data_IF_942597840960
#
_entry.id   IF_942597840960
#
_cell.length_a   1.000
_cell.length_b   1.000
_cell.length_c   1.000
_cell.angle_alpha   90.00
_cell.angle_beta   90.00
_cell.angle_gamma   90.00
#
_symmetry.space_group_name_H-M   'P 1'
#
loop_
_entity.id
_entity.type
_entity.pdbx_description
1 polymer ?
#
# COMPACT_ATOMS: atom_id res chain seq x y z
N UNK A 1 -32.66 6.13 7.29
CA UNK A 1 -31.81 5.65 8.57
C UNK A 1 -32.70 5.01 9.82
N UNK A 2 -32.14 4.47 10.75
CA UNK A 2 -32.41 3.62 11.65
C UNK A 2 -32.06 4.55 13.27
N UNK A 3 -32.78 4.77 13.92
CA UNK A 3 -31.94 5.57 15.06
C UNK A 3 -32.82 4.48 16.01
N UNK A 4 -32.12 4.02 16.87
CA UNK A 4 -32.81 3.92 18.47
C UNK A 4 -32.57 4.82 19.65
N UNK A 5 -33.45 4.71 20.50
CA UNK A 5 -33.72 5.30 21.68
C UNK A 5 -32.64 5.23 22.84
N UNK A 6 -31.74 5.60 23.60
CA UNK A 6 -31.03 4.99 24.28
C UNK A 6 -31.67 4.77 25.54
N UNK A 7 -33.39 4.95 26.09
CA UNK A 7 -33.46 4.88 27.04
C UNK A 7 -34.13 3.31 27.23
N UNK A 8 -34.73 2.93 26.09
CA UNK A 8 -36.00 2.27 26.15
C UNK A 8 -35.67 1.52 24.75
N UNK A 9 -34.73 1.53 24.16
CA UNK A 9 -34.11 0.54 22.73
C UNK A 9 -35.17 0.80 21.56
N UNK A 10 -35.96 1.55 21.81
CA UNK A 10 -37.01 1.79 20.78
C UNK A 10 -36.44 1.86 19.68
N UNK A 11 -36.68 1.57 18.03
CA UNK A 11 -36.01 1.79 16.78
C UNK A 11 -36.85 2.74 15.73
N UNK A 12 -36.65 3.66 15.61
CA UNK A 12 -36.88 4.58 15.02
C UNK A 12 -36.46 4.64 13.13
N UNK A 13 -37.25 4.11 12.64
CA UNK A 13 -36.74 4.55 10.62
C UNK A 13 -37.28 6.12 10.60
N UNK A 14 -36.16 7.04 10.14
CA UNK A 14 -36.22 8.35 10.11
C UNK A 14 -35.72 8.66 8.16
N UNK A 15 -36.46 9.16 7.60
CA UNK A 15 -36.19 9.50 6.40
C UNK A 15 -35.70 10.57 5.98
N UNK A 16 -34.88 10.23 4.95
CA UNK A 16 -33.58 11.06 4.62
C UNK A 16 -33.77 12.99 4.63
N UNK A 17 -34.91 12.49 4.09
CA UNK A 17 -35.56 14.50 3.61
C UNK A 17 -36.23 14.89 4.87
N UNK A 18 -36.41 14.01 6.45
CA UNK A 18 -36.33 14.74 7.31
C UNK A 18 -35.00 14.89 8.03
N UNK A 19 -34.22 14.24 7.62
CA UNK A 19 -32.39 14.66 8.60
C UNK A 19 -32.15 15.67 7.30
N UNK A 20 -32.00 16.85 7.36
CA UNK A 20 -31.73 18.15 6.74
C UNK A 20 -29.96 17.83 7.54
N UNK A 21 -29.09 18.91 7.07
CA UNK A 21 -28.02 19.04 7.59
C UNK A 21 -27.75 19.71 8.90
N UNK A 22 -27.87 19.18 10.32
CA UNK A 22 -27.21 19.80 11.35
C UNK A 22 -28.38 18.63 12.54
N UNK A 23 -28.20 19.00 13.45
CA UNK A 23 -28.66 17.66 15.01
C UNK A 23 -30.00 18.55 14.91
N UNK A 24 -31.19 17.02 15.06
CA UNK A 24 -32.41 17.07 15.54
C UNK A 24 -32.84 16.05 16.99
N UNK A 25 -33.80 16.91 17.52
CA UNK A 25 -34.48 16.34 18.36
C UNK A 25 -35.32 15.34 18.22
N UNK A 26 -35.54 14.64 18.55
CA UNK A 26 -36.22 13.59 18.37
C UNK A 26 -36.93 12.88 19.90
N UNK A 27 -38.33 12.85 20.22
CA UNK A 27 -38.85 12.58 21.58
C UNK A 27 -39.15 10.93 21.13
N UNK A 28 -38.62 9.98 21.86
CA UNK A 28 -39.25 8.71 21.95
C UNK A 28 -40.87 8.35 21.78
N UNK A 29 -41.97 8.13 21.41
CA UNK A 29 -42.98 7.46 21.70
C UNK A 29 -43.39 6.24 22.94
N UNK A 30 -42.07 5.62 23.31
CA UNK A 30 -42.34 4.26 24.15
C UNK A 30 -41.98 5.13 25.99
N UNK A 31 -41.37 6.05 25.80
CA UNK A 31 -40.51 6.16 27.20
C UNK A 31 -40.83 8.04 27.15
N UNK A 32 -40.80 8.55 26.30
CA UNK A 32 -41.63 10.06 26.33
C UNK A 32 -39.48 11.09 26.64
N UNK A 33 -38.61 10.06 26.71
CA UNK A 33 -37.30 10.66 26.73
C UNK A 33 -37.23 11.37 24.77
N UNK A 34 -36.58 12.83 25.36
CA UNK A 34 -35.87 13.82 24.52
C UNK A 34 -34.65 13.77 24.23
N UNK A 35 -34.34 13.14 22.79
CA UNK A 35 -32.95 12.67 22.67
C UNK A 35 -31.91 13.57 21.01
N UNK A 36 -31.05 13.95 20.70
CA UNK A 36 -30.25 14.57 19.87
C UNK A 36 -30.01 13.23 19.33
N UNK A 37 -30.06 13.36 17.56
CA UNK A 37 -29.32 12.93 17.18
C UNK A 37 -28.91 13.42 16.17
N UNK A 38 -27.40 13.65 15.46
CA UNK A 38 -27.23 14.09 14.20
C UNK A 38 -27.52 13.06 12.86
N UNK A 39 -27.64 13.89 12.02
CA UNK A 39 -27.38 13.23 10.54
C UNK A 39 -25.76 13.49 10.16
N UNK A 40 -24.86 12.69 10.87
CA UNK A 40 -23.49 12.51 10.76
C UNK A 40 -23.63 11.97 9.05
N UNK A 41 -23.76 12.99 7.92
CA UNK A 41 -23.08 12.41 6.65
C UNK A 41 -21.77 11.26 6.66
N UNK A 42 -21.89 10.51 6.34
CA UNK A 42 -21.37 9.48 5.43
C UNK A 42 -20.43 9.92 5.11
N UNK A 43 -19.47 10.93 5.16
CA UNK A 43 -18.28 10.84 4.77
C UNK A 43 -17.21 10.12 5.44
N UNK A 44 -17.24 8.95 4.42
CA UNK A 44 -16.23 8.28 4.61
C UNK A 44 -15.08 8.72 5.78
N UNK A 45 -15.16 8.01 7.36
CA UNK A 45 -13.82 7.63 7.72
C UNK A 45 -13.05 6.46 6.65
N UNK A 46 -12.97 7.09 5.38
CA UNK A 46 -11.90 6.13 4.76
C UNK A 46 -10.66 6.62 6.24
N UNK A 47 -10.78 4.88 6.79
CA UNK A 47 -9.22 4.73 7.42
C UNK A 47 -8.24 4.80 6.52
N UNK A 48 -7.52 5.76 7.47
CA UNK A 48 -5.82 6.02 6.43
C UNK A 48 -5.66 4.97 7.13
N UNK A 49 -5.20 4.06 6.01
CA UNK A 49 -4.82 3.18 5.24
C UNK A 49 -3.42 3.42 5.46
N UNK A 50 -2.51 3.46 6.11
CA UNK A 50 -1.48 4.04 6.51
C UNK A 50 -0.82 4.40 5.54
N UNK A 51 -0.53 5.81 4.89
CA UNK A 51 -0.22 6.54 3.44
C UNK A 51 0.60 5.17 3.19
N UNK A 52 0.72 4.70 2.36
CA UNK A 52 1.12 3.21 1.66
C UNK A 52 3.07 3.83 2.02
N UNK A 53 3.89 3.35 2.36
CA UNK A 53 4.95 3.93 3.12
C UNK A 53 6.02 4.12 2.09
N UNK A 54 6.17 4.80 1.60
CA UNK A 54 6.60 5.40 0.18
C UNK A 54 7.90 3.77 -0.28
N UNK A 55 8.53 3.59 1.06
CA UNK A 55 10.19 2.73 0.96
C UNK A 55 9.11 1.25 0.52
N UNK A 56 7.42 0.80 1.15
CA UNK A 56 6.92 -0.29 1.23
C UNK A 56 6.76 -0.15 -0.84
N UNK A 57 6.34 1.07 -1.02
CA UNK A 57 5.88 1.35 -2.42
C UNK A 57 7.03 0.66 -3.49
N UNK A 58 8.66 1.34 -2.98
CA UNK A 58 9.35 1.23 -3.56
C UNK A 58 10.25 -0.13 -3.98
N UNK A 59 10.06 -0.65 -2.53
CA UNK A 59 9.98 -2.10 -2.59
C UNK A 59 9.74 -2.67 -3.59
N UNK A 60 7.66 -2.47 -3.46
CA UNK A 60 7.44 -3.34 -4.46
C UNK A 60 7.63 -3.32 -5.90
N UNK A 61 8.05 -1.70 -6.38
CA UNK A 61 8.92 -1.75 -7.37
C UNK A 61 9.91 -2.58 -7.75
N UNK A 62 10.60 -2.50 -7.08
CA UNK A 62 11.93 -2.94 -6.76
C UNK A 62 12.28 -4.29 -7.38
N UNK A 63 11.48 -5.62 -6.67
CA UNK A 63 10.77 -6.21 -6.40
C UNK A 63 10.11 -6.70 -8.14
N UNK A 64 9.37 -6.29 -8.64
CA UNK A 64 8.88 -6.20 -10.12
C UNK A 64 9.84 -6.04 -11.09
N UNK A 65 10.84 -5.37 -11.03
CA UNK A 65 11.34 -5.26 -11.45
C UNK A 65 12.64 -6.00 -11.96
N UNK A 66 13.11 -6.72 -10.48
CA UNK A 66 14.00 -7.87 -10.69
C UNK A 66 13.51 -8.95 -11.06
N UNK A 67 11.80 -8.90 -11.20
CA UNK A 67 11.12 -10.33 -11.58
C UNK A 67 11.08 -10.11 -13.25
N UNK A 68 10.90 -9.11 -13.54
CA UNK A 68 10.71 -8.56 -14.65
C UNK A 68 12.09 -9.16 -15.54
N UNK A 69 13.18 -9.11 -15.16
CA UNK A 69 14.45 -9.93 -15.40
C UNK A 69 14.06 -11.08 -15.28
N UNK A 70 14.25 -11.95 -14.64
CA UNK A 70 14.25 -13.46 -15.11
C UNK A 70 12.81 -13.65 -15.76
N UNK A 71 11.84 -13.19 -15.92
CA UNK A 71 11.32 -13.33 -17.04
C UNK A 71 11.39 -13.12 -17.81
N UNK A 72 11.80 -12.02 -18.07
CA UNK A 72 12.26 -11.64 -19.89
C UNK A 72 14.39 -12.49 -20.00
N UNK A 73 14.64 -13.06 -19.25
CA UNK A 73 15.86 -13.15 -19.02
C UNK A 73 16.61 -14.61 -18.80
N UNK A 74 15.09 -15.52 -18.68
CA UNK A 74 15.41 -16.66 -18.28
C UNK A 74 16.46 -17.35 -18.32
N UNK A 75 17.30 -17.84 -19.44
CA UNK A 75 18.38 -18.41 -19.49
C UNK A 75 19.58 -17.84 -19.12
N UNK A 76 19.91 -16.69 -19.35
CA UNK A 76 20.72 -16.21 -18.70
C UNK A 76 20.61 -16.26 -17.32
N UNK A 77 19.75 -15.98 -16.31
CA UNK A 77 19.84 -16.00 -15.27
C UNK A 77 20.25 -17.60 -14.75
N UNK A 78 19.54 -18.23 -15.05
CA UNK A 78 19.71 -19.71 -14.96
C UNK A 78 21.38 -20.03 -14.99
N UNK A 79 21.91 -19.73 -15.65
CA UNK A 79 23.02 -20.13 -16.67
C UNK A 79 24.23 -18.53 -15.23
N UNK A 80 23.72 -17.98 -14.98
CA UNK A 80 24.48 -16.86 -14.06
C UNK A 80 24.64 -17.42 -12.64
N UNK A 81 23.16 -17.50 -11.92
CA UNK A 81 23.00 -18.35 -10.88
C UNK A 81 23.64 -19.38 -10.70
N UNK A 82 24.56 -20.35 -11.53
CA UNK A 82 25.36 -21.57 -11.78
C UNK A 82 26.57 -20.95 -11.51
N UNK A 83 26.77 -20.21 -12.54
CA UNK A 83 28.84 -19.62 -11.89
C UNK A 83 29.02 -18.47 -11.08
N UNK A 84 28.32 -18.10 -10.83
CA UNK A 84 27.70 -16.36 -9.56
C UNK A 84 27.91 -15.32 -10.74
N UNK A 85 27.78 -14.97 -11.94
CA UNK A 85 27.81 -13.71 -12.53
C UNK A 85 27.04 -12.94 -12.84
N UNK A 86 26.22 -13.53 -11.74
CA UNK A 86 24.68 -12.64 -11.87
C UNK A 86 24.82 -11.27 -11.72
N UNK A 87 26.14 -10.25 -11.41
CA UNK A 87 25.55 -8.64 -11.27
C UNK A 87 26.49 -8.70 -12.71
N UNK A 88 27.30 -9.12 -13.27
CA UNK A 88 27.92 -9.17 -14.55
C UNK A 88 27.16 -9.13 -15.76
N UNK A 89 26.71 -10.36 -15.51
CA UNK A 89 25.80 -10.71 -16.95
C UNK A 89 24.22 -9.98 -17.37
N UNK A 90 23.94 -9.94 -16.06
CA UNK A 90 22.60 -8.68 -16.20
C UNK A 90 23.11 -7.25 -16.02
N UNK A 91 24.01 -6.82 -15.58
CA UNK A 91 24.65 -5.60 -15.52
C UNK A 91 23.72 -4.73 -16.51
N UNK A 92 23.39 -4.73 -17.56
CA UNK A 92 22.56 -3.76 -18.62
C UNK A 92 21.39 -3.98 -18.14
N UNK A 93 20.42 -4.89 -17.71
CA UNK A 93 19.01 -4.96 -17.47
C UNK A 93 19.16 -4.40 -15.97
N UNK A 94 19.98 -4.41 -14.61
CA UNK A 94 20.23 -3.99 -13.76
C UNK A 94 19.87 -2.21 -13.60
N UNK A 95 21.42 -1.81 -14.50
CA UNK A 95 21.80 -0.43 -14.44
C UNK A 95 20.40 -0.01 -14.82
N UNK A 96 19.61 -0.34 -16.17
CA UNK A 96 18.17 0.24 -16.74
C UNK A 96 17.15 0.53 -15.94
N UNK A 97 16.90 -0.81 -14.76
CA UNK A 97 16.39 -1.06 -13.85
C UNK A 97 16.47 0.17 -12.73
N UNK A 98 17.77 -0.13 -12.34
CA UNK A 98 18.13 1.14 -11.68
C UNK A 98 17.82 2.60 -11.54
N UNK A 99 18.16 2.96 -13.08
CA UNK A 99 17.54 4.17 -13.50
C UNK A 99 16.06 4.47 -13.50
N UNK A 100 15.13 3.90 -13.75
CA UNK A 100 13.63 3.45 -13.97
C UNK A 100 13.08 3.57 -12.06
N UNK A 101 13.46 3.25 -11.76
CA UNK A 101 13.29 2.83 -10.30
C UNK A 101 13.74 4.24 -9.52
N UNK A 102 14.69 4.60 -9.62
CA UNK A 102 15.36 5.91 -9.05
C UNK A 102 14.82 7.26 -10.03
N UNK A 103 14.16 7.72 -11.39
CA UNK A 103 13.05 8.35 -11.53
C UNK A 103 12.07 8.75 -10.54
N UNK A 104 11.40 7.07 -10.47
CA UNK A 104 10.06 7.51 -9.87
C UNK A 104 10.32 7.28 -8.19
N UNK A 105 11.35 7.73 -7.74
CA UNK A 105 11.71 7.54 -5.83
C UNK A 105 12.40 8.31 -5.77
N UNK A 106 13.10 9.94 -6.31
CA UNK A 106 13.98 10.68 -5.84
C UNK A 106 14.36 10.95 -4.84
N UNK A 107 13.23 11.14 -4.04
CA UNK A 107 13.05 11.28 -2.50
C UNK A 107 13.94 10.39 -1.25
N UNK A 108 14.26 8.99 -2.25
CA UNK A 108 14.66 7.64 -1.19
C UNK A 108 16.32 7.52 -1.93
N UNK A 109 16.74 8.64 -2.65
CA UNK A 109 18.49 8.46 -2.97
C UNK A 109 19.53 8.01 -1.84
N UNK A 110 19.07 7.66 -0.87
CA UNK A 110 20.13 7.42 0.09
C UNK A 110 20.06 6.29 0.55
N UNK A 111 18.85 5.55 0.85
CA UNK A 111 17.71 4.47 1.40
C UNK A 111 17.82 3.19 0.06
N UNK A 112 17.39 3.87 -1.14
CA UNK A 112 17.51 3.23 -2.15
C UNK A 112 18.26 2.24 -2.59
N UNK A 113 19.49 2.38 -3.12
CA UNK A 113 20.59 1.50 -2.92
C UNK A 113 20.09 0.38 -2.23
N UNK A 114 19.69 0.17 -1.21
CA UNK A 114 19.88 -0.73 -0.20
C UNK A 114 18.31 -1.54 -0.64
N UNK A 115 17.55 -1.09 -0.78
CA UNK A 115 15.61 -1.28 -0.99
C UNK A 115 16.25 -2.15 -2.31
N UNK A 116 16.98 -1.42 -3.29
CA UNK A 116 17.12 -2.08 -4.75
C UNK A 116 18.09 -3.45 -4.56
N UNK A 117 19.41 -3.39 -4.02
CA UNK A 117 20.15 -4.50 -3.56
C UNK A 117 19.16 -5.60 -2.83
N UNK A 118 18.21 -5.42 -1.93
CA UNK A 118 17.77 -6.05 -1.55
C UNK A 118 16.25 -7.19 -2.29
N UNK A 119 16.32 -6.83 -3.48
CA UNK A 119 15.19 -6.89 -4.36
C UNK A 119 16.54 -7.94 -5.28
N UNK A 120 17.07 -7.59 -5.97
CA UNK A 120 18.06 -8.47 -6.82
C UNK A 120 18.08 -9.47 -5.96
N UNK A 121 18.67 -9.75 -4.88
CA UNK A 121 19.06 -10.62 -4.14
C UNK A 121 18.14 -11.95 -3.98
N UNK A 122 16.57 -11.18 -3.35
CA UNK A 122 15.53 -12.06 -2.81
C UNK A 122 15.29 -12.81 -4.39
N UNK A 123 15.00 -11.90 -5.44
CA UNK A 123 14.42 -12.44 -6.62
C UNK A 123 15.50 -13.00 -7.54
N UNK A 124 16.22 -12.43 -8.02
CA UNK A 124 17.63 -12.64 -9.08
C UNK A 124 18.56 -13.91 -8.63
N UNK A 125 19.52 -13.22 -7.39
CA UNK A 125 20.38 -14.70 -6.36
C UNK A 125 19.62 -15.84 -5.51
N UNK A 126 17.88 -16.37 -4.94
CA UNK A 126 17.09 -16.34 -4.36
C UNK A 126 17.54 -16.52 -3.32
N UNK A 127 18.05 -15.03 -2.92
CA UNK A 127 18.62 -15.18 -1.19
C UNK A 127 20.22 -15.45 -1.06
N UNK A 128 21.10 -15.55 -2.18
CA UNK A 128 22.40 -15.84 -2.03
C UNK A 128 23.50 -14.45 -2.09
N UNK A 129 24.47 -14.26 -2.04
CA UNK A 129 25.61 -12.85 -1.41
C UNK A 129 26.09 -12.39 -2.74
N UNK A 130 25.27 -12.86 -4.09
CA UNK A 130 26.10 -12.38 -5.43
C UNK A 130 25.96 -10.84 -4.87
N UNK A 131 24.87 -10.07 -4.83
CA UNK A 131 24.54 -8.59 -5.10
C UNK A 131 25.34 -7.72 -3.94
N UNK A 132 25.63 -8.26 -2.80
CA UNK A 132 25.98 -7.64 -0.97
C UNK A 132 26.80 -6.47 -1.31
N UNK A 133 27.94 -6.56 -2.20
CA UNK A 133 28.82 -5.34 -2.86
C UNK A 133 28.56 -4.59 -4.17
N UNK A 134 26.87 -5.18 -4.43
CA UNK A 134 26.51 -4.42 -5.59
C UNK A 134 26.50 -2.84 -5.50
N UNK A 135 26.46 -2.29 -6.44
CA UNK A 135 26.54 -0.84 -6.45
C UNK A 135 25.92 -0.31 -7.72
N UNK A 136 25.17 0.82 -7.82
CA UNK A 136 24.92 1.44 -9.18
C UNK A 136 26.00 2.71 -10.13
#
# INVERSE_FOLDING_TARGET
MIVECPSCGKRYRIPEDKLGSGSKKLRCRNCSEVFEFSAASEKESREELPEEDETMRARRLARVLASDMVVYNRDTVEKARSDGSLPVLLKAEIDRSWQLWRTRFPELSETGVEIFRDALRDVLAGGGEDFDDWRP
#
